data_IF_459770816625
#
_entry.id   IF_459770816625
#
_cell.length_a   1.000
_cell.length_b   1.000
_cell.length_c   1.000
_cell.angle_alpha   90.00
_cell.angle_beta   90.00
_cell.angle_gamma   90.00
#
_symmetry.space_group_name_H-M   'P 1'
#
loop_
_entity.id
_entity.type
_entity.pdbx_description
1 polymer ?
#
# COMPACT_ATOMS: atom_id res chain seq x y z
N UNK A 1 7.98 5.58 -23.49
CA UNK A 1 7.26 6.50 -22.65
C UNK A 1 7.42 5.96 -20.95
N UNK A 2 7.78 6.21 -20.13
CA UNK A 2 7.69 6.27 -18.98
C UNK A 2 6.26 6.76 -18.09
N UNK A 3 5.67 5.87 -17.73
CA UNK A 3 4.16 6.09 -16.93
C UNK A 3 4.17 6.45 -15.84
N UNK A 4 3.36 6.81 -15.13
CA UNK A 4 3.73 6.28 -13.46
C UNK A 4 3.58 5.48 -12.69
N UNK A 5 3.13 5.28 -11.56
CA UNK A 5 3.23 4.13 -10.64
C UNK A 5 2.56 4.71 -9.26
N UNK A 6 1.30 4.26 -9.15
CA UNK A 6 0.25 4.31 -7.97
C UNK A 6 0.56 3.56 -7.03
N UNK A 7 1.56 3.82 -5.67
CA UNK A 7 1.72 3.14 -4.64
C UNK A 7 0.88 3.24 -3.50
N UNK A 8 0.54 2.43 -2.56
CA UNK A 8 0.03 2.50 -1.46
C UNK A 8 1.02 1.31 -0.46
N UNK A 9 1.51 2.49 0.33
CA UNK A 9 2.03 1.73 1.59
C UNK A 9 1.86 1.84 3.25
N UNK A 10 1.49 0.92 3.91
CA UNK A 10 0.99 1.60 5.40
C UNK A 10 2.81 1.84 5.73
N UNK A 11 2.25 3.30 6.75
CA UNK A 11 3.29 3.95 7.29
C UNK A 11 3.10 4.65 8.66
N UNK A 12 4.29 5.00 9.44
CA UNK A 12 4.21 5.39 10.51
C UNK A 12 4.44 6.80 10.54
N UNK A 13 4.17 7.32 11.92
CA UNK A 13 4.70 8.79 12.01
C UNK A 13 5.93 9.39 11.41
N UNK A 14 6.87 8.19 11.52
CA UNK A 14 8.40 8.72 11.24
C UNK A 14 8.46 8.68 9.89
N UNK A 15 7.74 8.12 8.79
CA UNK A 15 8.18 7.91 7.66
C UNK A 15 8.29 7.07 7.11
N UNK A 16 8.19 5.98 7.79
CA UNK A 16 9.03 4.68 7.75
C UNK A 16 7.79 3.41 7.52
N UNK A 17 7.98 2.89 6.35
CA UNK A 17 7.36 1.40 6.05
C UNK A 17 6.78 0.86 7.03
N UNK A 18 5.45 0.39 7.46
CA UNK A 18 4.90 -0.48 8.60
C UNK A 18 4.95 -1.66 8.08
N UNK A 19 5.08 -2.57 9.39
CA UNK A 19 5.31 -3.82 9.14
C UNK A 19 4.29 -4.69 8.34
N UNK A 20 2.99 -4.18 8.99
CA UNK A 20 2.03 -5.14 9.03
C UNK A 20 0.98 -4.09 8.01
N UNK A 21 0.05 -4.87 6.74
CA UNK A 21 -0.84 -4.48 5.50
C UNK A 21 -2.45 -4.51 6.60
N UNK A 22 -2.50 -5.31 6.83
CA UNK A 22 -4.20 -5.26 6.97
C UNK A 22 -4.00 -4.71 8.38
N UNK A 23 -3.78 -4.22 9.11
CA UNK A 23 -3.70 -3.81 10.81
C UNK A 23 -2.93 -2.29 10.89
N UNK A 24 -2.63 -1.83 9.27
CA UNK A 24 -2.06 -0.33 9.24
C UNK A 24 -2.94 0.60 10.20
N UNK A 25 -2.39 1.49 10.83
CA UNK A 25 -3.32 2.46 11.27
C UNK A 25 -3.78 3.65 10.50
N UNK A 26 -2.18 3.78 9.36
CA UNK A 26 -2.09 4.79 8.54
C UNK A 26 -1.39 4.25 7.15
N UNK A 27 -1.65 4.96 5.77
CA UNK A 27 -1.04 4.50 4.74
C UNK A 27 -0.75 5.83 3.76
N UNK A 28 0.26 5.72 3.33
CA UNK A 28 0.19 6.21 2.07
C UNK A 28 0.25 6.35 0.71
N UNK A 29 -0.83 7.27 -0.29
CA UNK A 29 -0.46 6.82 -1.60
C UNK A 29 -0.08 7.63 -1.98
N UNK A 30 0.91 7.15 -2.96
CA UNK A 30 1.94 8.19 -3.67
C UNK A 30 1.92 7.91 -5.57
N UNK A 31 2.14 8.83 -6.22
CA UNK A 31 2.44 8.65 -7.58
C UNK A 31 3.98 8.42 -7.40
N UNK A 32 4.65 7.90 -8.31
CA UNK A 32 5.68 8.70 -8.75
C UNK A 32 6.27 8.00 -10.15
N UNK A 33 7.31 8.61 -10.55
CA UNK A 33 7.59 8.45 -11.82
C UNK A 33 8.82 9.28 -12.47
N UNK A 34 9.57 8.50 -13.26
CA UNK A 34 10.60 9.33 -13.49
C UNK A 34 12.19 9.58 -12.46
N UNK A 35 11.97 8.75 -10.91
CA UNK A 35 12.77 8.77 -10.08
C UNK A 35 12.34 10.27 -9.01
N UNK A 36 11.26 10.01 -9.23
CA UNK A 36 10.21 11.43 -8.65
C UNK A 36 9.44 11.13 -8.30
N UNK A 37 8.90 11.57 -6.28
CA UNK A 37 7.52 11.53 -5.89
C UNK A 37 6.60 12.32 -6.77
N UNK A 38 5.33 12.65 -7.64
CA UNK A 38 4.52 13.38 -8.04
C UNK A 38 3.56 13.92 -6.84
N UNK A 39 3.24 12.89 -6.22
CA UNK A 39 2.06 13.00 -5.37
C UNK A 39 2.08 12.06 -4.34
N UNK A 40 1.94 12.56 -3.45
CA UNK A 40 1.94 11.64 -1.94
C UNK A 40 1.02 12.44 -0.48
N UNK A 41 0.22 11.21 -0.55
CA UNK A 41 -1.16 11.45 0.45
C UNK A 41 -0.85 10.51 1.75
N UNK A 42 -1.20 10.92 2.62
CA UNK A 42 -1.25 10.04 4.02
C UNK A 42 -2.73 9.98 4.44
N UNK A 43 -3.46 8.92 4.64
CA UNK A 43 -5.18 8.89 5.96
C UNK A 43 -4.54 7.84 6.42
N UNK A 44 -5.26 8.09 7.52
CA UNK A 44 -5.64 7.60 9.26
C UNK A 44 -6.70 6.61 8.58
N UNK A 45 -6.71 5.32 8.33
CA UNK A 45 -7.46 4.20 7.87
C UNK A 45 -7.72 3.91 8.83
N UNK A 46 -6.71 3.71 9.94
CA UNK A 46 -7.77 3.14 11.21
C UNK A 46 -7.75 1.19 11.03
N UNK A 47 -7.22 0.97 10.23
CA UNK A 47 -7.63 -0.59 10.11
C UNK A 47 -7.00 -1.32 11.20
N UNK A 48 -6.11 -1.05 11.63
CA UNK A 48 -5.57 -1.82 13.48
C UNK A 48 -7.17 -2.12 14.05
N UNK A 49 -8.53 -0.57 14.48
CA UNK A 49 -9.09 -0.66 14.95
C UNK A 49 -10.34 -1.54 14.60
N UNK A 50 -10.46 -1.21 13.31
CA UNK A 50 -11.73 -1.58 12.29
C UNK A 50 -11.24 -3.52 12.21
N UNK A 51 -10.31 -3.92 12.01
CA UNK A 51 -10.30 -5.28 11.64
C UNK A 51 -10.69 -5.81 12.40
N UNK A 52 -10.62 -5.90 14.31
CA UNK A 52 -11.55 -6.64 15.33
C UNK A 52 -12.75 -6.45 14.83
N UNK A 53 -13.42 -5.60 14.85
CA UNK A 53 -14.45 -4.83 14.88
C UNK A 53 -15.68 -5.42 13.67
N UNK A 54 -15.31 -6.10 12.57
CA UNK A 54 -16.21 -5.86 11.47
C UNK A 54 -15.95 -7.14 10.65
N UNK A 55 -15.34 -8.14 11.31
CA UNK A 55 -15.06 -9.22 10.19
C UNK A 55 -13.97 -9.27 9.59
N UNK A 56 -13.78 -10.22 9.55
CA UNK A 56 -12.83 -10.55 8.19
C UNK A 56 -12.87 -9.99 6.27
N UNK A 57 -14.57 -10.60 6.33
CA UNK A 57 -14.72 -9.91 4.81
C UNK A 57 -14.94 -9.09 4.68
N UNK A 58 -15.74 -8.12 5.39
CA UNK A 58 -15.88 -7.04 5.63
C UNK A 58 -14.57 -5.74 5.69
N UNK A 59 -13.74 -6.18 6.47
CA UNK A 59 -12.34 -5.64 6.77
C UNK A 59 -11.46 -5.51 5.14
N UNK A 60 -11.92 -6.79 4.27
CA UNK A 60 -10.79 -6.87 3.25
C UNK A 60 -11.59 -6.48 2.16
N UNK A 61 -13.07 -5.78 2.11
CA UNK A 61 -13.95 -5.04 1.11
C UNK A 61 -13.45 -3.94 1.40
N UNK A 62 -13.29 -3.48 2.86
CA UNK A 62 -12.99 -1.81 2.87
C UNK A 62 -11.66 -1.94 1.91
N UNK A 63 -10.59 -2.47 2.46
CA UNK A 63 -9.44 -2.19 1.96
C UNK A 63 -9.54 -2.45 0.23
N UNK A 64 -10.25 -3.43 -0.48
CA UNK A 64 -10.37 -3.17 -2.00
C UNK A 64 -10.82 -2.02 -2.52
N UNK A 65 -12.12 -1.80 -1.47
CA UNK A 65 -12.77 0.14 -2.20
C UNK A 65 -11.49 1.30 -1.93
N UNK A 66 -10.85 1.10 -1.03
CA UNK A 66 -9.95 2.34 -1.12
C UNK A 66 -8.78 1.87 -1.82
N UNK A 67 -8.81 0.60 -1.72
CA UNK A 67 -7.86 0.36 -2.88
C UNK A 67 -8.02 1.05 -4.74
N UNK A 68 -8.96 0.74 -4.92
CA UNK A 68 -9.99 1.17 -6.09
C UNK A 68 -10.30 2.41 -6.05
N UNK A 69 -10.53 2.77 -5.46
CA UNK A 69 -11.06 4.54 -5.60
C UNK A 69 -9.80 5.50 -5.15
N UNK A 70 -8.56 5.09 -5.03
CA UNK A 70 -7.08 5.61 -5.15
C UNK A 70 -6.91 5.17 -6.32
N UNK A 71 -6.84 4.21 -6.92
CA UNK A 71 -6.84 3.47 -8.67
C UNK A 71 -5.15 3.08 -7.93
N UNK A 72 -4.57 2.65 -6.95
CA UNK A 72 -3.52 2.18 -6.42
C UNK A 72 -3.53 0.47 -7.29
N UNK A 73 -2.05 0.88 -7.99
CA UNK A 73 -1.02 0.02 -8.70
C UNK A 73 -0.52 -1.27 -8.48
N UNK A 74 0.07 -0.61 -6.98
CA UNK A 74 1.09 -1.60 -6.12
C UNK A 74 1.16 -1.15 -5.04
N UNK A 75 1.72 -2.49 -3.85
CA UNK A 75 0.93 -2.35 -2.77
C UNK A 75 2.81 -2.68 -1.99
N UNK A 76 3.13 -1.72 -1.18
CA UNK A 76 4.33 -2.54 -0.31
C UNK A 76 4.13 -2.64 0.93
N UNK A 77 4.48 -3.63 1.86
CA UNK A 77 4.69 -3.54 3.15
C UNK A 77 5.65 -4.93 3.60
N UNK A 78 5.73 -4.78 5.13
CA UNK A 78 6.61 -5.58 5.91
C UNK A 78 6.53 -7.33 5.99
N UNK A 79 4.61 -7.40 6.01
CA UNK A 79 4.09 -8.76 5.88
C UNK A 79 2.63 -8.42 5.37
N UNK A 80 2.16 -9.43 4.79
CA UNK A 80 0.89 -9.37 4.54
C UNK A 80 0.20 -10.78 4.65
N UNK A 81 -0.76 -11.47 5.34
CA UNK A 81 -1.52 -12.68 5.28
C UNK A 81 -1.82 -12.87 3.77
N UNK A 82 -2.03 -14.14 3.55
CA UNK A 82 -2.58 -15.02 2.28
C UNK A 82 -3.60 -14.94 1.59
N UNK A 83 -4.70 -14.34 2.82
CA UNK A 83 -5.76 -14.25 1.72
C UNK A 83 -5.84 -12.63 1.42
N UNK A 84 -5.30 -11.79 1.89
CA UNK A 84 -5.25 -10.39 1.35
C UNK A 84 -4.22 -10.70 0.30
N UNK A 85 -3.26 -11.08 0.32
CA UNK A 85 -2.46 -11.29 -0.79
C UNK A 85 -2.89 -11.89 -2.01
N UNK A 86 -4.04 -12.88 -2.38
CA UNK A 86 -4.95 -13.36 -3.08
C UNK A 86 -6.16 -12.33 -4.18
N UNK A 87 -6.17 -11.89 -2.63
CA UNK A 87 -7.36 -10.27 -3.20
C UNK A 87 -6.85 -9.33 -3.94
N UNK A 88 -5.20 -8.54 -3.77
CA UNK A 88 -4.59 -8.08 -4.44
C UNK A 88 -4.44 -8.90 -5.67
N UNK A 89 -4.09 -9.65 -5.87
CA UNK A 89 -3.70 -10.52 -7.11
C UNK A 89 -4.67 -10.78 -8.35
N UNK A 90 -5.97 -10.52 -7.51
CA UNK A 90 -7.20 -10.56 -8.26
C UNK A 90 -7.68 -9.41 -8.94
N UNK A 91 -6.98 -8.61 -8.03
CA UNK A 91 -7.20 -7.32 -8.31
C UNK A 91 -6.31 -6.66 -9.41
N UNK A 92 -5.45 -7.86 -9.60
CA UNK A 92 -4.32 -7.01 -11.06
C UNK A 92 -3.31 -6.08 -9.96
N UNK A 93 -3.15 -5.84 -8.54
CA UNK A 93 -2.22 -5.04 -7.73
C UNK A 93 -0.82 -5.87 -7.48
N UNK A 94 0.19 -5.23 -7.99
CA UNK A 94 1.76 -5.84 -8.00
C UNK A 94 1.35 -5.76 -6.37
N UNK A 95 2.65 -6.98 -5.89
CA UNK A 95 2.72 -6.56 -4.31
C UNK A 95 4.23 -6.88 -3.68
N UNK A 96 4.99 -6.29 -2.97
CA UNK A 96 6.30 -6.44 -2.65
C UNK A 96 6.07 -6.27 -1.03
N UNK A 97 6.73 -7.95 -0.59
CA UNK A 97 6.57 -8.01 0.98
C UNK A 97 8.11 -7.80 1.20
N UNK A 98 8.25 -7.38 2.35
CA UNK A 98 9.83 -7.41 3.17
C UNK A 98 10.22 -5.56 3.01
N UNK A 99 9.28 -5.16 2.81
CA UNK A 99 9.66 -3.69 2.27
C UNK A 99 9.48 -3.03 3.93
N UNK A 100 10.86 -2.20 4.15
CA UNK A 100 11.48 -1.66 4.93
C UNK A 100 12.32 -0.64 4.67
N UNK A 101 12.17 0.74 5.69
CA UNK A 101 12.97 1.86 5.34
C UNK A 101 12.17 2.89 5.08
N UNK A 102 12.13 3.69 5.14
CA UNK A 102 11.63 5.24 3.99
C UNK A 102 10.90 4.54 3.14
N UNK A 103 9.37 5.25 3.25
CA UNK A 103 8.32 4.73 2.19
C UNK A 103 8.01 4.83 0.94
N UNK A 104 8.47 6.84 0.94
CA UNK A 104 9.31 7.35 -0.14
C UNK A 104 10.22 6.52 -1.08
N UNK A 105 11.21 6.12 -0.43
CA UNK A 105 12.72 5.39 -1.03
C UNK A 105 11.75 4.15 -1.45
N UNK A 106 11.06 3.72 -0.70
CA UNK A 106 10.59 2.27 -1.26
C UNK A 106 9.26 2.36 -2.54
N UNK A 107 8.37 3.50 -2.49
CA UNK A 107 7.82 3.35 -3.59
C UNK A 107 8.69 3.80 -4.76
N UNK A 108 9.52 4.32 -4.89
CA UNK A 108 10.40 4.99 -5.86
C UNK A 108 10.97 3.51 -6.62
N UNK A 109 11.92 3.19 -5.47
CA UNK A 109 12.39 1.42 -5.74
C UNK A 109 11.58 0.61 -6.60
N UNK A 110 10.35 0.23 -6.58
CA UNK A 110 9.26 -0.31 -6.96
C UNK A 110 8.97 0.28 -8.27
N UNK A 111 8.97 1.34 -8.78
CA UNK A 111 9.26 1.98 -9.71
C UNK A 111 10.09 1.89 -10.96
N UNK A 112 11.16 1.89 -10.18
CA UNK A 112 12.75 1.85 -10.61
C UNK A 112 12.75 -0.03 -11.19
N UNK A 113 11.84 -0.74 -10.38
CA UNK A 113 12.06 -2.02 -10.74
C UNK A 113 11.60 -2.46 -11.81
N UNK A 114 10.66 -2.15 -12.53
CA UNK A 114 9.71 -2.03 -13.52
C UNK A 114 9.73 -1.33 -14.61
N UNK A 115 11.57 -0.67 -14.76
CA UNK A 115 11.74 -0.11 -15.82
C UNK A 115 12.68 -1.22 -16.46
#
# INVERSE_FOLDING_TARGET
>A
MAGSLVVCLPVGEDGLVGHSWGRAPRVAVGEVAEGRVLRWEEFAVGWDSLHDAAGEGSHHARIASFLRDHEVQAVAAGHMGEPMRHMLARMGIELRLGAAGEARAVALALMEARS
#
